data_IF_193410809478
#
_entry.id   IF_193410809478
#
_cell.length_a   1.000
_cell.length_b   1.000
_cell.length_c   1.000
_cell.angle_alpha   90.00
_cell.angle_beta   90.00
_cell.angle_gamma   90.00
#
_symmetry.space_group_name_H-M   'P 1'
#
loop_
_entity.id
_entity.type
_entity.pdbx_description
1 polymer ?
#
# COMPACT_ATOMS: atom_id res chain seq x y z
N UNK A 1 -5.39 -11.14 38.09
CA UNK A 1 -4.61 -9.94 37.98
C UNK A 1 -4.50 -9.84 36.24
N UNK A 2 -5.64 -8.94 36.07
CA UNK A 2 -6.12 -8.58 35.01
C UNK A 2 -5.13 -7.32 34.16
N UNK A 3 -4.17 -7.75 34.03
CA UNK A 3 -3.51 -6.36 33.28
C UNK A 3 -4.21 -5.66 32.33
N UNK A 4 -4.80 -4.29 32.93
CA UNK A 4 -5.82 -3.44 32.05
C UNK A 4 -4.57 -2.66 30.92
N UNK A 5 -4.72 -4.06 30.00
CA UNK A 5 -3.91 -3.87 28.66
C UNK A 5 -4.96 -2.92 27.73
N UNK A 6 -4.65 -1.73 27.43
CA UNK A 6 -5.30 -0.92 26.54
C UNK A 6 -5.36 -1.08 25.36
N UNK A 7 -6.28 -1.92 24.66
CA UNK A 7 -6.64 -2.61 23.29
C UNK A 7 -6.27 -2.11 22.28
N UNK A 8 -6.06 -0.22 22.64
CA UNK A 8 -5.65 0.78 21.44
C UNK A 8 -4.20 0.75 21.01
N UNK A 9 -3.34 0.21 21.74
CA UNK A 9 -1.88 -0.53 21.51
C UNK A 9 -2.33 -1.79 20.44
N UNK A 10 -2.88 -2.31 20.52
CA UNK A 10 -2.98 -3.75 18.92
C UNK A 10 -3.38 -3.11 18.38
N UNK A 11 -4.23 -2.06 18.28
CA UNK A 11 -4.63 -1.21 17.10
C UNK A 11 -3.60 -0.78 16.78
N UNK A 12 -2.79 -0.21 17.13
CA UNK A 12 -1.40 0.54 16.98
C UNK A 12 -0.53 -0.13 16.15
N UNK A 13 -0.55 -1.30 16.65
CA UNK A 13 0.79 -2.65 16.26
C UNK A 13 -0.17 -3.20 15.03
N UNK A 14 -1.21 -3.14 14.63
CA UNK A 14 -2.11 -3.42 13.56
C UNK A 14 -1.67 -2.52 12.60
N UNK A 15 -1.99 -1.47 12.91
CA UNK A 15 -1.62 -0.45 12.01
C UNK A 15 0.03 0.10 11.32
N UNK A 16 0.82 0.20 12.80
CA UNK A 16 1.94 -0.10 12.34
C UNK A 16 2.66 -1.01 11.03
N UNK A 17 1.76 -2.37 11.50
CA UNK A 17 1.99 -3.59 10.23
C UNK A 17 1.30 -2.97 8.97
N UNK A 18 0.30 -2.92 8.54
CA UNK A 18 -0.38 -2.71 7.64
C UNK A 18 0.26 -1.35 6.73
N UNK A 19 0.07 -0.23 7.60
CA UNK A 19 0.78 0.92 6.81
C UNK A 19 1.97 0.60 6.29
N UNK A 20 3.14 0.16 7.17
CA UNK A 20 4.00 -0.55 6.61
C UNK A 20 4.40 -1.37 5.23
N UNK A 21 3.24 -2.02 5.05
CA UNK A 21 3.07 -3.22 3.95
C UNK A 21 2.62 -2.09 2.83
N UNK A 22 1.25 -1.59 2.83
CA UNK A 22 0.36 -0.48 2.02
C UNK A 22 1.72 0.08 1.56
N UNK A 23 2.15 1.07 2.21
CA UNK A 23 2.95 2.17 1.24
C UNK A 23 4.04 1.44 0.69
N UNK A 24 4.61 0.42 1.15
CA UNK A 24 5.78 -0.12 0.54
C UNK A 24 5.40 -1.56 -0.71
N UNK A 25 4.20 -1.70 -0.67
CA UNK A 25 3.60 -2.48 -2.08
C UNK A 25 3.82 -1.80 -3.45
N UNK A 26 2.98 0.09 -2.99
CA UNK A 26 3.47 0.83 -4.10
C UNK A 26 5.01 1.06 -4.07
N UNK A 27 5.51 1.02 -3.07
CA UNK A 27 7.16 1.53 -3.34
C UNK A 27 7.79 0.80 -4.16
N UNK A 28 7.51 -0.50 -4.27
CA UNK A 28 8.00 -1.60 -4.96
C UNK A 28 7.63 -1.40 -6.19
N UNK A 29 6.45 -0.94 -6.70
CA UNK A 29 6.91 -0.80 -7.87
C UNK A 29 7.76 -0.14 -9.19
N UNK A 30 8.71 0.89 -8.09
CA UNK A 30 9.55 1.62 -8.46
C UNK A 30 11.00 0.59 -8.80
N UNK A 31 11.00 -0.42 -8.25
CA UNK A 31 11.73 -1.69 -7.90
C UNK A 31 11.63 -2.53 -9.54
N UNK A 32 10.39 -2.37 -9.94
CA UNK A 32 9.95 -3.35 -11.04
C UNK A 32 10.15 -2.68 -12.06
N UNK A 33 10.37 -0.99 -12.15
CA UNK A 33 9.98 -0.19 -13.44
C UNK A 33 11.44 -0.58 -14.27
N UNK A 34 12.69 -0.89 -13.68
CA UNK A 34 14.12 -1.24 -14.58
C UNK A 34 13.71 -2.20 -15.36
N UNK A 35 13.56 -3.37 -14.88
CA UNK A 35 13.46 -4.75 -15.09
C UNK A 35 12.36 -4.84 -16.18
N UNK A 36 11.37 -4.48 -15.82
CA UNK A 36 10.27 -4.34 -16.90
C UNK A 36 10.16 -3.33 -18.54
N UNK A 37 10.89 -2.34 -18.27
CA UNK A 37 11.94 -1.85 -18.98
C UNK A 37 12.90 -2.76 -20.29
N UNK A 38 13.24 -3.45 -19.11
CA UNK A 38 14.37 -4.16 -20.13
C UNK A 38 13.57 -5.07 -20.72
N UNK A 39 12.59 -5.78 -20.26
CA UNK A 39 11.92 -7.27 -21.23
C UNK A 39 11.23 -7.09 -21.98
N UNK A 40 10.40 -6.16 -22.00
CA UNK A 40 10.03 -5.20 -23.49
C UNK A 40 10.29 -4.49 -23.65
N UNK A 41 11.08 -3.56 -23.64
CA UNK A 41 11.26 -2.24 -24.33
C UNK A 41 10.57 -1.54 -24.81
N UNK A 42 9.83 -1.44 -24.03
CA UNK A 42 8.63 -0.42 -23.47
C UNK A 42 9.25 1.33 -23.79
N UNK A 43 9.38 1.87 -24.02
CA UNK A 43 9.25 3.55 -23.72
C UNK A 43 9.12 4.11 -22.49
N UNK A 44 10.14 4.67 -21.79
CA UNK A 44 10.33 5.17 -20.34
C UNK A 44 8.98 5.77 -20.23
N UNK A 45 8.44 6.44 -21.24
CA UNK A 45 7.10 7.49 -20.58
C UNK A 45 5.98 6.53 -20.56
N UNK A 46 6.08 5.48 -21.59
CA UNK A 46 4.70 4.56 -20.99
C UNK A 46 4.54 3.90 -20.18
N UNK A 47 5.74 3.44 -19.25
CA UNK A 47 5.92 2.80 -18.36
C UNK A 47 5.80 3.67 -17.13
N UNK A 48 6.38 4.83 -16.94
CA UNK A 48 6.28 5.96 -16.17
C UNK A 48 4.88 6.55 -15.93
N UNK A 49 3.99 6.64 -17.12
CA UNK A 49 2.87 7.17 -17.06
C UNK A 49 1.91 6.03 -16.53
N UNK A 50 2.21 4.77 -15.98
CA UNK A 50 1.55 3.90 -15.06
C UNK A 50 1.59 4.57 -13.54
N UNK A 51 2.47 5.18 -12.90
CA UNK A 51 2.54 6.12 -12.08
C UNK A 51 1.84 6.76 -11.90
N UNK A 52 1.90 7.96 -12.72
CA UNK A 52 0.32 8.84 -13.09
C UNK A 52 -0.90 8.33 -12.88
N UNK A 53 -1.12 7.66 -13.70
CA UNK A 53 -2.02 7.11 -13.56
C UNK A 53 -2.65 6.79 -12.56
N UNK A 54 -1.68 5.74 -11.74
CA UNK A 54 -2.09 5.28 -10.59
C UNK A 54 -2.17 6.12 -9.33
N UNK A 55 -1.25 7.76 -9.33
CA UNK A 55 -1.35 8.29 -8.46
C UNK A 55 -2.94 9.21 -8.75
N UNK A 56 -3.22 9.37 -9.95
CA UNK A 56 -4.65 9.98 -10.58
C UNK A 56 -5.86 9.21 -9.79
N UNK A 57 -5.75 7.95 -10.07
CA UNK A 57 -6.54 7.14 -9.55
C UNK A 57 -6.88 7.40 -8.00
N UNK A 58 -5.88 7.14 -7.32
CA UNK A 58 -5.65 7.64 -6.00
C UNK A 58 -6.52 8.38 -5.26
N UNK A 59 -6.20 10.06 -6.21
CA UNK A 59 -6.55 11.50 -5.84
C UNK A 59 -7.87 11.18 -6.11
N UNK A 60 -8.49 10.37 -7.36
CA UNK A 60 -10.28 10.48 -7.47
C UNK A 60 -10.66 9.42 -6.53
N UNK A 61 -10.19 8.26 -6.07
CA UNK A 61 -10.78 7.49 -5.06
C UNK A 61 -10.64 7.74 -3.55
N UNK A 62 -10.01 8.65 -3.36
CA UNK A 62 -9.37 9.29 -1.67
C UNK A 62 -10.69 9.38 -1.05
N UNK A 63 -11.70 10.66 -1.24
CA UNK A 63 -13.26 10.60 -1.19
C UNK A 63 -13.88 9.36 -0.85
N UNK A 64 -14.06 8.77 -1.84
CA UNK A 64 -14.34 7.55 -1.62
C UNK A 64 -14.34 6.64 -0.85
N UNK A 65 -13.15 6.69 -0.73
CA UNK A 65 -12.59 5.91 0.54
C UNK A 65 -13.01 5.84 1.87
N UNK A 66 -12.60 7.64 2.41
CA UNK A 66 -13.45 8.18 3.44
C UNK A 66 -14.58 7.83 3.46
N UNK A 67 -15.69 7.68 2.21
CA UNK A 67 -16.78 7.35 3.22
C UNK A 67 -17.68 5.94 2.99
N UNK A 68 -16.47 5.09 2.17
CA UNK A 68 -16.05 3.60 2.54
C UNK A 68 -15.66 3.23 4.28
N UNK A 69 -14.61 3.91 4.50
CA UNK A 69 -14.15 3.60 5.73
C UNK A 69 -15.43 4.04 6.78
N UNK A 70 -15.86 5.40 6.87
CA UNK A 70 -17.20 5.75 7.51
C UNK A 70 -18.67 4.65 7.61
N UNK A 71 -19.21 4.41 6.70
CA UNK A 71 -19.82 3.39 6.65
C UNK A 71 -19.84 2.00 6.80
N UNK A 72 -18.54 1.49 6.48
CA UNK A 72 -17.90 0.09 6.15
C UNK A 72 -17.31 -0.49 7.48
N UNK A 73 -16.46 0.89 8.20
CA UNK A 73 -15.23 0.67 8.89
C UNK A 73 -14.14 -0.06 8.62
N UNK A 74 -13.05 0.03 9.29
CA UNK A 74 -11.72 -0.54 8.74
C UNK A 74 -11.61 -1.85 8.78
N UNK A 75 -12.62 -2.58 9.15
CA UNK A 75 -12.77 -4.25 9.69
C UNK A 75 -13.12 -4.85 7.53
N UNK A 76 -13.88 -4.07 6.98
CA UNK A 76 -13.84 -4.39 5.28
C UNK A 76 -12.75 -3.61 4.70
N UNK A 77 -13.00 -2.44 4.55
CA UNK A 77 -12.04 -1.51 3.79
C UNK A 77 -10.62 -2.05 3.69
N UNK A 78 -10.13 -2.63 4.95
CA UNK A 78 -8.50 -3.29 4.86
C UNK A 78 -8.36 -4.19 4.00
N UNK A 79 -8.87 -5.53 3.89
CA UNK A 79 -9.00 -6.45 3.65
C UNK A 79 -9.07 -6.36 2.31
N UNK A 80 -10.14 -6.02 1.87
CA UNK A 80 -10.55 -5.26 0.03
C UNK A 80 -9.19 -4.70 -0.49
N UNK A 81 -8.81 -3.66 0.31
CA UNK A 81 -7.48 -2.75 -0.40
C UNK A 81 -5.96 -4.46 -0.40
N UNK A 82 -5.96 -4.98 0.57
CA UNK A 82 -5.36 -6.06 0.98
C UNK A 82 -5.20 -7.08 -0.81
N UNK A 83 -6.77 -7.31 -0.43
CA UNK A 83 -6.92 -8.54 -1.92
C UNK A 83 -6.54 -7.34 -2.98
N UNK A 84 -6.93 -6.47 -3.26
CA UNK A 84 -6.43 -5.22 -4.77
C UNK A 84 -5.09 -5.48 -4.90
N UNK A 85 -4.29 -5.03 -3.62
CA UNK A 85 -2.99 -5.14 -3.54
C UNK A 85 -2.10 -6.39 -4.16
N UNK A 86 -2.75 -7.75 -3.66
CA UNK A 86 -2.27 -8.87 -4.02
C UNK A 86 -2.91 -9.45 -5.22
N UNK A 87 -4.06 -9.15 -5.73
CA UNK A 87 -4.67 -9.07 -6.91
C UNK A 87 -3.74 -9.14 -7.87
N UNK A 88 -3.62 -7.33 -8.10
CA UNK A 88 -3.08 -6.32 -8.43
C UNK A 88 -1.18 -7.20 -8.88
N UNK A 89 -0.41 -7.51 -8.38
CA UNK A 89 0.93 -7.79 -8.46
C UNK A 89 0.15 -9.18 -8.48
N UNK A 90 -0.39 -9.90 -8.54
CA UNK A 90 -0.07 -11.71 -9.29
C UNK A 90 -0.90 -11.25 -10.55
N UNK A 91 -1.99 -10.57 -10.88
CA UNK A 91 -2.17 -9.96 -12.31
C UNK A 91 -1.40 -9.42 -12.92
N UNK A 92 0.08 -8.73 -12.48
CA UNK A 92 1.15 -8.30 -13.30
C UNK A 92 2.15 -9.71 -13.73
N UNK A 93 2.21 -10.27 -13.17
CA UNK A 93 3.09 -11.59 -13.64
C UNK A 93 2.13 -12.11 -15.10
N UNK A 94 1.10 -11.71 -15.44
CA UNK A 94 0.44 -12.09 -16.88
C UNK A 94 0.64 -10.63 -17.99
N UNK A 95 1.34 -9.77 -17.62
CA UNK A 95 1.78 -9.01 -18.37
C UNK A 95 2.33 -9.18 -19.68
N UNK A 96 1.33 -9.08 -20.80
CA UNK A 96 2.05 -9.25 -22.02
C UNK A 96 2.20 -7.79 -22.86
N UNK A 97 1.66 -6.52 -22.35
CA UNK A 97 0.75 -5.10 -23.14
C UNK A 97 0.88 -4.56 -22.22
N UNK A 98 1.84 -3.25 -22.29
CA UNK A 98 1.78 -1.43 -21.50
C UNK A 98 0.35 -1.44 -20.78
N UNK A 99 -0.71 -1.46 -21.21
CA UNK A 99 -1.84 -1.22 -20.91
C UNK A 99 -2.18 -2.13 -19.62
N UNK A 100 -1.92 -3.47 -19.72
CA UNK A 100 -1.84 -4.24 -18.46
C UNK A 100 -0.95 -4.11 -17.23
N UNK A 101 -0.31 -3.16 -17.15
CA UNK A 101 0.84 -2.61 -16.13
C UNK A 101 -0.11 -1.00 -15.63
N UNK A 102 -1.06 -0.47 -16.06
CA UNK A 102 -2.37 0.66 -16.26
C UNK A 102 -3.25 -0.33 -15.23
N UNK A 103 -3.39 -1.16 -15.53
CA UNK A 103 -4.53 -2.09 -15.14
C UNK A 103 -4.06 -2.27 -13.29
N UNK A 104 -3.28 -3.42 -13.82
CA UNK A 104 -2.32 -4.45 -12.80
C UNK A 104 -1.82 -3.66 -11.95
N UNK A 105 -0.94 -2.54 -12.07
CA UNK A 105 -0.21 -1.66 -11.37
C UNK A 105 -0.51 -0.29 -10.59
N UNK A 106 -1.29 0.15 -11.44
CA UNK A 106 -1.39 1.68 -11.56
C UNK A 106 -3.05 1.71 -11.10
N UNK A 107 -3.97 0.49 -11.30
CA UNK A 107 -5.29 0.67 -10.91
C UNK A 107 -5.14 -0.04 -9.53
N UNK A 108 -4.88 -1.33 -9.48
CA UNK A 108 -4.63 -2.17 -8.27
C UNK A 108 -4.23 -2.17 -6.91
N UNK A 109 -3.03 -2.42 -7.66
CA UNK A 109 -1.69 -1.62 -6.43
C UNK A 109 -1.72 -0.53 -5.91
N UNK A 110 -1.23 0.58 -6.88
CA UNK A 110 -1.46 2.27 -6.09
C UNK A 110 -3.21 2.25 -5.86
N UNK A 111 -4.18 2.31 -6.41
CA UNK A 111 -5.44 2.17 -5.81
C UNK A 111 -6.01 1.27 -4.29
N UNK A 112 -4.91 0.45 -4.57
CA UNK A 112 -5.87 -0.95 -3.65
C UNK A 112 -4.52 -0.50 -2.64
N UNK A 113 -3.19 -0.16 -2.55
CA UNK A 113 -2.57 0.73 -1.34
C UNK A 113 -3.07 2.16 -0.54
N UNK A 114 -3.83 2.97 -1.27
CA UNK A 114 -4.21 4.17 -0.43
C UNK A 114 -5.42 3.44 0.47
N UNK A 115 -5.94 2.38 0.33
CA UNK A 115 -7.21 1.80 0.94
C UNK A 115 -6.74 1.37 2.78
N UNK A 116 -5.48 0.94 1.96
CA UNK A 116 -4.59 0.11 3.94
C UNK A 116 -4.00 1.61 3.84
N UNK A 117 -3.19 2.34 3.43
CA UNK A 117 -2.04 3.89 3.82
C UNK A 117 -2.69 4.69 4.86
N UNK A 118 -2.84 5.92 4.14
CA UNK A 118 -2.84 6.56 4.81
C UNK A 118 -4.19 6.92 5.21
N UNK A 119 -5.09 7.35 3.93
CA UNK A 119 -6.02 7.47 4.28
C UNK A 119 -7.42 6.88 5.35
N UNK A 120 -7.18 5.86 5.18
CA UNK A 120 -8.04 4.98 6.43
C UNK A 120 -7.00 4.64 7.64
N UNK A 121 -5.93 5.13 7.64
CA UNK A 121 -5.29 4.89 9.43
C UNK A 121 -5.79 6.64 9.62
N UNK A 122 -5.22 7.61 9.23
CA UNK A 122 -5.72 8.67 9.87
C UNK A 122 -7.02 8.97 10.21
N UNK A 123 -8.18 8.66 9.32
CA UNK A 123 -9.47 8.79 10.13
C UNK A 123 -10.00 7.78 11.03
N UNK A 124 -9.09 6.65 11.68
CA UNK A 124 -9.58 5.98 12.50
C UNK A 124 -8.40 6.05 13.77
N UNK A 125 -7.14 5.68 13.55
CA UNK A 125 -6.43 5.75 14.59
C UNK A 125 -6.83 7.01 15.95
N UNK A 126 -6.88 8.22 15.22
CA UNK A 126 -7.37 9.37 16.55
C UNK A 126 -8.54 8.85 17.48
N UNK A 127 -9.62 7.52 17.13
CA UNK A 127 -10.90 7.34 17.25
C UNK A 127 -10.57 6.50 18.84
N UNK A 128 -9.36 6.07 19.63
CA UNK A 128 -8.94 5.05 19.99
C UNK A 128 -8.03 5.66 20.88
N UNK A 129 -7.61 6.86 20.74
CA UNK A 129 -6.53 7.69 21.94
C UNK A 129 -7.16 8.77 21.83
N UNK A 130 -7.15 9.62 23.52
CA UNK A 130 -7.74 11.09 23.40
C UNK A 130 -6.39 11.75 24.32
N UNK A 131 -5.66 11.07 24.78
CA UNK A 131 -4.06 12.20 25.47
C UNK A 131 -3.14 11.96 24.34
N UNK A 132 -3.02 10.52 23.86
CA UNK A 132 -1.25 10.26 22.98
C UNK A 132 -1.62 9.92 21.53
N UNK A 133 -2.29 11.20 20.72
CA UNK A 133 -3.12 10.72 19.29
C UNK A 133 -1.47 10.68 18.64
N UNK A 134 -0.72 11.49 18.96
CA UNK A 134 0.56 11.63 18.48
C UNK A 134 1.60 11.18 18.43
N UNK A 135 1.33 9.90 20.19
CA UNK A 135 2.36 9.42 20.11
C UNK A 135 2.28 7.87 18.99
N UNK A 136 0.43 7.80 19.37
CA UNK A 136 0.16 6.61 18.55
C UNK A 136 0.07 6.64 17.44
N UNK A 137 0.34 8.20 16.44
CA UNK A 137 0.09 8.05 14.99
C UNK A 137 1.40 7.86 14.65
N UNK A 138 2.30 8.54 15.28
CA UNK A 138 4.09 8.52 15.16
C UNK A 138 4.67 6.92 15.16
N UNK A 139 3.88 6.19 15.89
CA UNK A 139 4.43 4.67 15.98
C UNK A 139 3.52 3.73 14.61
N UNK A 140 2.41 4.54 14.69
CA UNK A 140 1.91 3.60 13.43
C UNK A 140 2.51 3.88 12.10
N UNK A 141 2.84 5.06 11.87
CA UNK A 141 3.74 5.28 10.46
C UNK A 141 5.07 5.48 10.43
N UNK A 142 5.83 5.35 11.56
CA UNK A 142 7.04 4.47 11.29
C UNK A 142 7.25 3.22 11.14
N UNK A 143 6.20 2.29 11.39
CA UNK A 143 6.09 1.41 10.57
C UNK A 143 6.60 1.12 9.04
N UNK A 144 6.07 2.51 7.96
CA UNK A 144 6.58 2.52 6.62
C UNK A 144 8.07 2.30 6.33
N UNK A 145 9.03 3.23 7.30
CA UNK A 145 10.18 3.30 7.60
C UNK A 145 10.55 2.01 7.42
N UNK A 146 10.43 1.17 8.93
CA UNK A 146 10.98 0.16 9.39
C UNK A 146 10.83 -1.45 8.05
N UNK A 147 9.55 -1.07 7.88
CA UNK A 147 8.94 -1.97 6.53
C UNK A 147 9.88 -1.94 5.47
N UNK A 148 10.34 -0.42 5.27
CA UNK A 148 10.96 -0.19 4.04
C UNK A 148 12.57 -0.34 3.86
N UNK A 149 13.11 -0.52 5.24
CA UNK A 149 14.76 -0.79 5.56
C UNK A 149 14.42 -2.58 5.52
N UNK A 150 13.74 -3.26 5.55
CA UNK A 150 13.43 -4.91 5.39
C UNK A 150 13.03 -5.35 4.12
N UNK A 151 11.97 -4.37 3.76
CA UNK A 151 11.14 -4.97 2.34
C UNK A 151 11.76 -4.34 0.72
N UNK A 152 12.30 -3.21 0.96
CA UNK A 152 13.03 -3.26 -0.27
C UNK A 152 14.38 -4.03 -0.84
N UNK A 153 15.41 -4.32 0.34
CA UNK A 153 16.54 -4.67 0.22
C UNK A 153 16.02 -6.42 -0.24
N UNK A 154 14.90 -6.78 0.70
CA UNK A 154 14.66 -7.98 0.41
C UNK A 154 14.20 -8.45 -1.70
N UNK A 155 13.15 -7.64 -1.92
CA UNK A 155 12.22 -7.16 -2.82
C UNK A 155 13.69 -7.23 -4.13
N UNK A 156 14.59 -6.20 -3.78
CA UNK A 156 15.58 -5.87 -5.26
C UNK A 156 16.51 -7.38 -4.95
N UNK A 157 16.68 -7.74 -4.17
CA UNK A 157 17.38 -9.11 -4.15
C UNK A 157 16.41 -10.13 -5.05
N UNK A 158 15.29 -10.24 -4.29
CA UNK A 158 14.58 -11.39 -5.24
C UNK A 158 14.24 -10.89 -6.91
N UNK A 159 14.45 -9.83 -7.29
CA UNK A 159 14.01 -9.24 -8.59
C UNK A 159 15.80 -9.84 -9.54
N UNK A 160 16.99 -9.24 -8.77
CA UNK A 160 18.01 -9.85 -9.18
C UNK A 160 18.26 -11.19 -9.36
N UNK A 161 17.45 -12.13 -8.44
CA UNK A 161 17.51 -13.43 -8.39
C UNK A 161 16.42 -14.25 -9.68
N UNK A 162 15.53 -14.13 -9.30
CA UNK A 162 14.75 -14.81 -9.56
C UNK A 162 14.03 -13.93 -11.18
N UNK A 163 14.25 -13.15 -11.08
CA UNK A 163 13.58 -12.14 -11.90
C UNK A 163 12.44 -11.25 -11.41
N UNK A 164 11.34 -10.31 -12.17
CA UNK A 164 10.38 -10.12 -11.56
C UNK A 164 9.20 -10.68 -11.70
#
# INVERSE_FOLDING_TARGET
MRIPFFYGWVVVAVAFVTMGIGVNARTAFSLLYPPVLAEFGWSRGATAATFSVGFFASAVMSPFIGMAMDRFGPRLVFPVGGLMVAGGFMAATLTTQPWHLFATLGLFVVGGSVLIAFVGHSAFLPNWFVRRRGLAIGIAFSGIGVFSLIAMPWVQHVIEVDGW
#
